data_IF_050567400778
#
_entry.id   IF_050567400778
#
_cell.length_a   1.000
_cell.length_b   1.000
_cell.length_c   1.000
_cell.angle_alpha   90.00
_cell.angle_beta   90.00
_cell.angle_gamma   90.00
#
_symmetry.space_group_name_H-M   'P 1'
#
loop_
_entity.id
_entity.type
_entity.pdbx_description
1 polymer ?
#
# COMPACT_ATOMS: atom_id res chain seq x y z
N UNK A 1 6.13 8.33 -10.33
CA UNK A 1 7.31 7.26 -10.92
C UNK A 1 6.95 5.88 -10.23
N UNK A 2 7.72 4.80 -10.05
CA UNK A 2 8.12 3.37 -9.81
C UNK A 2 6.51 2.30 -10.27
N UNK A 3 5.32 2.46 -10.58
CA UNK A 3 4.72 2.01 -11.18
C UNK A 3 3.55 2.35 -12.86
N UNK A 4 3.29 1.32 -13.74
CA UNK A 4 3.01 1.29 -14.83
C UNK A 4 1.38 1.43 -14.50
N UNK A 5 0.66 2.31 -15.39
CA UNK A 5 0.13 3.43 -15.47
C UNK A 5 -1.75 1.87 -15.31
N UNK A 6 -0.85 0.92 -15.98
CA UNK A 6 -1.98 0.12 -16.34
C UNK A 6 -1.89 -1.22 -15.26
N UNK A 7 -0.96 -0.82 -14.36
CA UNK A 7 -1.13 -2.20 -13.19
C UNK A 7 -2.02 -1.61 -12.39
N UNK A 8 -2.50 -2.81 -11.82
CA UNK A 8 -3.75 -3.64 -10.95
C UNK A 8 -3.44 -2.74 -9.73
N UNK A 9 -4.10 -2.45 -9.09
CA UNK A 9 -4.57 -1.01 -7.75
C UNK A 9 -4.10 -2.04 -7.01
N UNK A 10 -4.40 -3.40 -6.48
CA UNK A 10 -4.08 -4.36 -5.60
C UNK A 10 -2.72 -4.67 -5.62
N UNK A 11 -2.24 -5.24 -6.62
CA UNK A 11 -0.76 -5.19 -6.48
C UNK A 11 0.09 -3.94 -6.41
N UNK A 12 -0.48 -2.79 -6.75
CA UNK A 12 0.50 -1.39 -6.49
C UNK A 12 0.10 -1.76 -5.04
N UNK A 13 -0.63 -1.89 -4.66
CA UNK A 13 -0.99 -1.74 -2.58
C UNK A 13 0.16 -2.51 -1.96
N UNK A 14 -0.18 -3.77 -2.57
CA UNK A 14 0.84 -4.93 -1.84
C UNK A 14 2.39 -4.50 -2.14
N UNK A 15 2.26 -4.21 -3.25
CA UNK A 15 4.28 -4.20 -3.80
C UNK A 15 4.96 -2.96 -2.73
N UNK A 16 3.66 -1.47 -2.65
CA UNK A 16 3.85 -0.36 -1.92
C UNK A 16 4.69 -0.75 -0.13
N UNK A 17 4.17 -1.86 0.18
CA UNK A 17 3.72 -1.95 1.93
C UNK A 17 5.63 -3.15 1.75
N UNK A 18 5.30 -4.02 0.55
CA UNK A 18 6.03 -5.44 0.58
C UNK A 18 7.96 -4.96 0.30
N UNK A 19 8.00 -3.66 0.10
CA UNK A 19 9.09 -2.80 -0.32
C UNK A 19 9.86 -2.69 1.20
N UNK A 20 8.74 -1.84 2.10
CA UNK A 20 9.12 -1.13 3.04
C UNK A 20 9.29 -1.98 4.29
N UNK A 21 8.26 -4.03 4.17
CA UNK A 21 9.11 -4.92 5.05
C UNK A 21 9.86 -5.24 4.70
N UNK A 22 10.82 -5.31 3.31
CA UNK A 22 11.68 -5.45 3.32
C UNK A 22 13.03 -5.30 3.88
N UNK A 23 12.95 -4.13 3.60
CA UNK A 23 14.13 -3.35 4.61
C UNK A 23 14.00 -2.97 5.92
N UNK A 24 12.95 -3.84 6.32
CA UNK A 24 12.63 -4.19 7.97
C UNK A 24 13.47 -5.44 8.28
N UNK A 25 13.27 -6.69 7.14
CA UNK A 25 13.59 -8.13 7.40
C UNK A 25 14.99 -7.85 7.03
N UNK A 26 15.70 -7.19 6.14
CA UNK A 26 17.06 -6.94 5.86
C UNK A 26 17.62 -6.19 6.72
N UNK A 27 17.22 -6.10 8.21
CA UNK A 27 17.62 -5.38 9.24
C UNK A 27 17.88 -6.49 10.54
N UNK A 28 16.98 -7.68 10.19
CA UNK A 28 16.52 -8.90 11.23
C UNK A 28 15.44 -8.12 11.65
N UNK A 29 14.91 -7.23 11.84
CA UNK A 29 13.25 -6.88 12.44
C UNK A 29 12.57 -7.79 12.14
N UNK A 30 11.30 -7.61 13.30
CA UNK A 30 10.05 -8.73 12.67
C UNK A 30 8.72 -6.91 12.58
N UNK A 31 8.68 -7.16 11.49
CA UNK A 31 7.18 -5.56 11.10
C UNK A 31 6.09 -6.09 12.26
N UNK A 32 5.29 -5.14 12.47
CA UNK A 32 4.44 -5.07 13.26
C UNK A 32 3.24 -4.48 13.00
N UNK A 33 3.28 -3.30 12.33
CA UNK A 33 2.14 -2.66 11.76
C UNK A 33 2.89 -1.37 10.81
N UNK A 34 1.90 -0.90 10.21
CA UNK A 34 2.52 0.21 9.04
C UNK A 34 1.17 1.68 9.06
N UNK A 35 1.68 2.74 8.35
CA UNK A 35 0.87 4.04 8.14
C UNK A 35 0.87 3.92 6.72
N UNK A 36 -0.40 4.59 6.22
CA UNK A 36 -0.82 4.63 4.71
C UNK A 36 -0.92 6.06 4.65
N UNK A 37 -0.09 6.73 3.40
CA UNK A 37 -0.26 7.79 3.16
C UNK A 37 -0.53 7.84 1.83
N UNK A 38 -1.98 8.13 1.05
CA UNK A 38 -2.31 7.90 -0.33
C UNK A 38 -2.83 9.26 -0.86
N UNK A 39 -1.92 9.90 -1.97
CA UNK A 39 -2.81 11.06 -3.11
C UNK A 39 -3.06 10.61 -4.24
N UNK A 40 -4.50 10.37 -4.35
CA UNK A 40 -5.21 10.24 -5.73
C UNK A 40 -6.02 11.70 -6.28
N UNK A 41 -5.45 11.78 -7.64
CA UNK A 41 -5.82 12.72 -8.70
C UNK A 41 -7.38 12.89 -8.48
N UNK A 42 -8.70 11.80 -8.34
CA UNK A 42 -9.92 11.92 -8.16
C UNK A 42 -10.39 10.32 -7.38
N UNK A 43 -11.09 10.19 -6.50
CA UNK A 43 -11.75 9.07 -5.96
C UNK A 43 -12.40 8.69 -6.79
N UNK A 44 -11.84 7.44 -7.11
CA UNK A 44 -12.43 6.23 -7.62
C UNK A 44 -12.88 4.93 -6.97
N UNK A 45 -13.60 4.54 -6.52
CA UNK A 45 -14.53 3.66 -5.61
C UNK A 45 -13.97 2.47 -6.09
N UNK A 46 -14.28 2.12 -7.22
CA UNK A 46 -13.61 0.71 -7.88
C UNK A 46 -12.49 0.16 -8.14
N UNK A 47 -11.28 1.16 -8.08
CA UNK A 47 -9.95 1.34 -7.44
C UNK A 47 -9.58 0.89 -6.09
N UNK A 48 -10.46 1.75 -5.10
CA UNK A 48 -10.08 1.65 -4.02
C UNK A 48 -10.45 0.63 -3.46
N UNK A 49 -11.58 -0.32 -3.74
CA UNK A 49 -11.91 -1.60 -3.50
C UNK A 49 -10.98 -2.03 -3.68
N UNK A 50 -10.31 -2.25 -5.28
CA UNK A 50 -9.15 -2.97 -5.25
C UNK A 50 -7.80 -2.89 -4.85
N UNK A 51 -7.64 -1.55 -4.37
CA UNK A 51 -6.17 -1.55 -3.96
C UNK A 51 -6.53 -1.97 -2.26
N UNK A 52 -7.43 -1.62 -1.56
CA UNK A 52 -8.07 -2.59 -0.41
C UNK A 52 -7.52 -3.86 -0.24
N UNK A 53 -8.39 -4.71 -1.39
CA UNK A 53 -7.65 -6.07 -1.51
C UNK A 53 -6.30 -6.63 -1.15
N UNK A 54 -5.60 -5.23 -2.04
CA UNK A 54 -4.15 -5.56 -2.01
C UNK A 54 -3.51 -5.52 -0.76
N UNK A 55 -4.18 -4.29 0.45
CA UNK A 55 -3.60 -4.01 1.48
C UNK A 55 -3.77 -5.39 2.54
N UNK A 56 -5.06 -5.82 2.32
CA UNK A 56 -5.49 -7.03 3.47
C UNK A 56 -4.74 -7.88 2.79
N UNK A 57 -4.32 -8.62 1.53
CA UNK A 57 -3.85 -9.41 1.38
C UNK A 57 -1.98 -9.65 2.35
N UNK A 58 -1.25 -8.46 1.67
CA UNK A 58 -0.19 -8.36 2.84
C UNK A 58 -0.50 -8.24 4.19
N UNK A 59 -1.22 -7.27 4.63
CA UNK A 59 -1.48 -8.06 6.16
C UNK A 59 -1.92 -8.74 6.55
N UNK A 60 -2.33 -9.32 5.96
CA UNK A 60 -2.78 -10.92 6.08
C UNK A 60 -2.13 -11.89 6.10
N UNK A 61 -1.02 -11.90 5.21
CA UNK A 61 0.68 -12.32 4.52
C UNK A 61 1.69 -12.42 5.94
N UNK A 62 1.62 -11.26 6.50
CA UNK A 62 2.65 -10.98 7.18
C UNK A 62 2.64 -11.30 8.28
N UNK A 63 0.86 -10.90 8.84
CA UNK A 63 0.45 -10.93 10.08
C UNK A 63 0.71 -9.08 10.58
N UNK A 64 0.45 -7.88 9.75
CA UNK A 64 0.55 -6.71 9.92
C UNK A 64 -0.37 -6.06 10.09
N UNK A 65 -0.64 -5.08 10.75
CA UNK A 65 -2.07 -3.83 10.59
C UNK A 65 -1.72 -2.75 10.12
N UNK A 66 -3.04 -2.50 9.51
CA UNK A 66 -2.86 -0.53 9.45
C UNK A 66 -2.87 0.05 10.35
N UNK A 67 -2.07 0.41 10.69
CA UNK A 67 -3.01 1.26 12.09
C UNK A 67 -2.93 3.01 11.73
N UNK A 68 -2.55 3.68 10.73
CA UNK A 68 -3.78 4.62 10.18
C UNK A 68 -3.10 5.09 9.10
N UNK A 69 -3.35 6.08 8.64
CA UNK A 69 -3.29 6.98 7.30
C UNK A 69 -3.65 8.24 6.95
N UNK A 70 -3.27 9.00 5.53
CA UNK A 70 -3.53 10.01 5.03
C UNK A 70 -4.14 10.08 3.84
N UNK A 71 -5.02 10.42 3.35
CA UNK A 71 -5.75 10.63 1.97
C UNK A 71 -6.51 11.90 1.37
N UNK A 72 -5.19 12.17 0.67
CA UNK A 72 -5.05 13.46 0.13
C UNK A 72 -5.68 13.73 -1.29
N UNK A 73 -6.42 15.07 -2.22
CA UNK A 73 -6.41 15.22 -3.46
C UNK A 73 -5.02 15.74 -3.72
N UNK A 74 -4.90 14.95 -5.19
CA UNK A 74 -3.57 15.76 -5.54
C UNK A 74 -2.71 15.15 -7.02
N UNK A 75 -2.00 16.18 -7.93
CA UNK A 75 -1.81 15.83 -9.33
C UNK A 75 -0.70 13.90 -8.85
N UNK A 76 -0.82 13.22 -9.74
CA UNK A 76 0.08 12.26 -9.79
C UNK A 76 1.18 12.96 -10.21
N UNK A 77 2.46 12.36 -9.77
CA UNK A 77 3.64 12.72 -10.05
C UNK A 77 4.11 11.59 -10.69
#
# INVERSE_FOLDING_TARGET
VHFLKSMQPDLIAYRAVAIALSDIAAMGGIPIAYNLSLTIPRANSTWMSVFKKGLQKISKEYQIVLTGGDLCKGSLQ
#
